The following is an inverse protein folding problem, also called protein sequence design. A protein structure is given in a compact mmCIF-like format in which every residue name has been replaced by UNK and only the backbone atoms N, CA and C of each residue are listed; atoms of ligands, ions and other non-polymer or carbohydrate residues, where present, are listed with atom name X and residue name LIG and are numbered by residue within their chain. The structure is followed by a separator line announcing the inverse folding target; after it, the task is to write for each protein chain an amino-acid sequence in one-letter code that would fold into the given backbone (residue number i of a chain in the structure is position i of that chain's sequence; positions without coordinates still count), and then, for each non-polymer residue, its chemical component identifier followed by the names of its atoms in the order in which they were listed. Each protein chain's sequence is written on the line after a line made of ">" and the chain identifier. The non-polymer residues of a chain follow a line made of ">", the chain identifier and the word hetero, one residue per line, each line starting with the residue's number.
data_IF_550414436254
#
_entry.id   IF_550414436254
#
_cell.length_a   1.000
_cell.length_b   1.000
_cell.length_c   1.000
_cell.angle_alpha   90.00
_cell.angle_beta   90.00
_cell.angle_gamma   90.00
#
_symmetry.space_group_name_H-M   'P 1'
#
loop_
_entity.id
_entity.type
_entity.pdbx_description
1 polymer ?
#
# COMPACT_ATOMS: atom_id res chain seq x y z
N UNK A 1 -33.37 -11.70 -5.85
CA UNK A 1 -32.42 -11.20 -4.66
C UNK A 1 -32.38 -11.74 -3.75
N UNK A 2 -31.28 -12.62 -2.97
CA UNK A 2 -31.18 -12.81 -1.65
C UNK A 2 -30.44 -12.02 -1.11
N UNK A 3 -30.86 -11.44 0.25
CA UNK A 3 -30.63 -10.07 0.93
C UNK A 3 -29.40 -10.88 1.20
N UNK A 4 -27.98 -10.00 0.67
CA UNK A 4 -26.93 -10.07 1.19
C UNK A 4 -26.94 -10.01 2.89
N UNK A 5 -26.11 -11.53 3.06
CA UNK A 5 -25.78 -11.27 4.61
C UNK A 5 -24.88 -10.52 4.91
N UNK A 6 -25.28 -9.00 5.29
CA UNK A 6 -24.21 -7.94 5.76
C UNK A 6 -23.51 -8.08 7.10
N UNK A 7 -24.24 -9.59 7.76
CA UNK A 7 -23.74 -9.85 9.13
C UNK A 7 -22.45 -10.66 8.92
N UNK A 8 -22.21 -11.43 7.82
CA UNK A 8 -21.24 -12.29 7.72
C UNK A 8 -20.09 -11.19 6.73
N UNK A 9 -20.62 -10.40 5.37
CA UNK A 9 -19.68 -9.47 4.73
C UNK A 9 -18.46 -8.09 5.46
N UNK A 10 -19.88 -7.69 6.46
CA UNK A 10 -19.17 -6.13 6.78
C UNK A 10 -18.45 -6.65 7.97
N UNK A 11 -17.89 -7.80 8.52
CA UNK A 11 -16.34 -7.94 9.39
C UNK A 11 -15.44 -7.71 8.42
N UNK A 12 -15.48 -8.59 7.59
CA UNK A 12 -14.48 -8.71 6.54
C UNK A 12 -14.33 -7.34 5.12
N UNK A 13 -15.22 -6.77 5.45
CA UNK A 13 -15.38 -5.52 4.43
C UNK A 13 -14.63 -4.38 5.52
N UNK A 14 -14.89 -4.43 7.06
CA UNK A 14 -14.14 -3.47 7.74
C UNK A 14 -12.88 -3.87 8.03
N UNK A 15 -12.12 -5.20 8.04
CA UNK A 15 -11.03 -5.78 8.12
C UNK A 15 -9.78 -4.66 6.99
N UNK A 16 -10.56 -5.30 5.66
CA UNK A 16 -10.35 -4.62 4.62
C UNK A 16 -9.88 -3.11 4.86
N UNK A 17 -10.72 -2.35 5.08
CA UNK A 17 -11.00 -0.64 5.79
C UNK A 17 -9.48 -0.54 6.36
N UNK A 18 -9.35 -1.19 7.51
CA UNK A 18 -8.59 -0.90 8.75
C UNK A 18 -7.29 -1.15 8.19
N UNK A 19 -7.08 -2.23 7.26
CA UNK A 19 -5.60 -2.76 6.81
C UNK A 19 -5.41 -1.35 5.58
N UNK A 20 -6.13 -0.91 5.29
CA UNK A 20 -5.70 -0.04 3.95
C UNK A 20 -5.96 1.34 5.07
N UNK A 21 -6.65 1.97 6.12
CA UNK A 21 -6.24 2.92 6.99
C UNK A 21 -5.04 2.84 7.48
N UNK A 22 -4.58 1.56 7.96
CA UNK A 22 -2.87 1.84 8.32
C UNK A 22 -1.96 1.71 7.32
N UNK A 23 -2.05 1.39 6.01
CA UNK A 23 -1.03 1.68 5.25
C UNK A 23 -0.78 2.86 5.46
N UNK A 24 -2.38 3.86 4.78
CA UNK A 24 -1.86 5.71 4.32
C UNK A 24 -1.98 6.40 6.02
N UNK A 25 -2.22 6.02 7.04
CA UNK A 25 -2.05 7.02 7.96
C UNK A 25 -0.57 6.88 8.08
N UNK A 26 0.04 5.83 8.12
CA UNK A 26 1.51 5.82 8.96
C UNK A 26 2.55 6.89 7.68
N UNK A 27 2.20 7.68 6.86
CA UNK A 27 2.74 8.27 5.91
C UNK A 27 2.95 9.59 6.61
N UNK A 28 1.93 10.52 6.77
CA UNK A 28 2.26 11.87 7.44
C UNK A 28 2.12 11.62 8.93
N UNK A 29 2.14 10.36 9.78
CA UNK A 29 2.50 10.18 10.75
C UNK A 29 4.17 9.80 11.57
N UNK A 30 4.48 9.16 10.42
CA UNK A 30 5.94 8.70 10.73
C UNK A 30 6.77 9.73 10.41
N UNK A 31 6.45 10.46 9.01
CA UNK A 31 7.62 11.94 9.03
C UNK A 31 7.11 12.55 10.23
N UNK A 32 6.12 13.02 10.67
CA UNK A 32 5.60 14.30 11.62
C UNK A 32 6.27 13.92 12.92
N UNK A 33 6.55 12.62 13.54
CA UNK A 33 7.00 11.79 14.63
C UNK A 33 8.73 11.96 14.47
N UNK A 34 9.14 11.54 12.86
CA UNK A 34 10.49 11.73 13.29
C UNK A 34 11.42 12.58 12.80
N UNK A 35 10.40 13.66 12.04
CA UNK A 35 11.17 15.43 12.05
C UNK A 35 10.76 16.29 13.24
N UNK A 36 9.66 16.07 13.78
CA UNK A 36 9.70 16.73 15.02
C UNK A 36 10.66 16.45 16.50
N UNK A 37 11.60 17.74 16.92
CA UNK A 37 12.55 17.20 17.89
C UNK A 37 11.76 17.16 19.34
N UNK A 38 10.73 18.32 19.24
CA UNK A 38 9.99 17.54 20.38
C UNK A 38 8.76 16.18 20.51
N UNK A 39 8.87 15.82 19.55
CA UNK A 39 7.96 14.76 19.01
C UNK A 39 8.36 13.70 20.85
N UNK A 40 9.43 13.57 21.39
CA UNK A 40 10.04 12.89 22.45
C UNK A 40 10.18 11.71 21.94
N UNK A 41 10.78 11.24 20.84
CA UNK A 41 10.62 9.88 20.32
C UNK A 41 12.23 9.40 20.17
N UNK A 42 12.85 10.53 19.86
CA UNK A 42 14.29 10.97 19.71
C UNK A 42 15.02 11.82 20.55
N UNK A 43 15.95 11.59 20.91
CA UNK A 43 16.96 12.70 21.92
C UNK A 43 16.76 13.99 20.97
N UNK A 44 16.29 15.31 21.32
CA UNK A 44 16.27 16.16 20.89
C UNK A 44 17.59 16.46 19.91
N UNK A 45 18.92 16.41 20.66
CA UNK A 45 19.67 16.34 19.72
C UNK A 45 20.53 15.50 18.85
N UNK A 46 19.90 14.48 18.79
CA UNK A 46 19.71 13.34 17.86
C UNK A 46 20.28 14.28 16.29
N UNK A 47 21.01 13.89 15.64
CA UNK A 47 21.51 14.30 14.58
C UNK A 47 20.55 13.72 13.20
N UNK A 48 20.72 14.30 11.84
CA UNK A 48 19.49 13.88 11.14
C UNK A 48 19.81 12.73 10.44
N UNK A 49 20.91 12.13 9.95
CA UNK A 49 21.14 10.69 9.89
C UNK A 49 20.16 10.12 10.98
N UNK A 50 20.48 9.97 11.88
CA UNK A 50 19.92 8.92 12.88
C UNK A 50 17.91 9.24 13.06
N UNK A 51 17.61 10.76 12.57
CA UNK A 51 16.17 10.24 12.18
C UNK A 51 15.97 9.96 10.92
N UNK A 52 16.30 10.35 9.54
CA UNK A 52 16.56 9.54 8.81
C UNK A 52 16.53 7.89 8.70
N UNK A 53 17.52 7.90 9.79
CA UNK A 53 17.43 6.00 9.97
C UNK A 53 16.42 5.64 10.44
N UNK A 54 15.74 6.08 11.12
CA UNK A 54 14.53 5.84 11.93
C UNK A 54 13.37 5.72 11.22
N UNK A 55 13.57 6.77 10.87
CA UNK A 55 12.15 7.21 9.66
C UNK A 55 12.14 5.74 8.18
N UNK A 56 13.54 6.05 7.99
CA UNK A 56 13.38 4.68 6.82
C UNK A 56 13.21 3.31 7.30
N UNK A 57 13.24 2.72 8.63
CA UNK A 57 13.11 2.05 9.42
C UNK A 57 11.77 1.59 9.67
N UNK A 58 11.06 2.91 10.01
CA UNK A 58 9.44 3.39 10.57
C UNK A 58 8.70 2.73 8.80
N UNK A 59 9.12 3.27 7.65
CA UNK A 59 8.56 3.31 6.22
C UNK A 59 8.94 1.28 6.21
N UNK A 60 10.17 0.85 5.95
CA UNK A 60 10.54 -0.41 5.49
C UNK A 60 9.99 -1.46 6.62
N UNK A 61 9.72 -1.40 7.50
CA UNK A 61 9.74 -2.44 8.17
C UNK A 61 8.07 -3.11 8.45
N UNK A 62 7.21 -2.06 8.00
CA UNK A 62 5.72 -3.31 7.51
C UNK A 62 5.64 -3.84 6.50
N UNK A 63 6.39 -3.49 5.06
CA UNK A 63 6.20 -3.84 4.05
C UNK A 63 7.32 -5.26 4.30
N UNK A 64 8.33 -4.95 4.83
CA UNK A 64 9.48 -6.48 5.11
C UNK A 64 8.27 -7.48 5.54
N UNK A 65 7.84 -7.37 7.08
CA UNK A 65 7.35 -7.61 7.52
C UNK A 65 5.74 -8.18 7.12
N UNK A 66 4.84 -7.51 5.98
CA UNK A 66 4.00 -8.18 4.96
C UNK A 66 4.53 -8.94 3.96
N UNK A 67 5.93 -9.08 3.56
CA UNK A 67 6.39 -9.62 2.15
C UNK A 67 6.25 -11.28 3.25
N UNK A 68 6.32 -11.60 4.45
CA UNK A 68 6.44 -13.62 4.89
C UNK A 68 4.84 -13.25 5.72
N UNK A 69 4.18 -12.56 6.04
CA UNK A 69 2.96 -12.85 6.97
C UNK A 69 2.02 -12.14 5.83
N UNK A 70 1.66 -11.84 4.99
CA UNK A 70 0.51 -11.95 3.85
C UNK A 70 0.71 -13.61 2.87
N UNK A 71 1.77 -14.28 2.84
CA UNK A 71 1.80 -15.57 2.57
C UNK A 71 1.29 -16.71 3.72
N UNK A 72 1.90 -16.11 4.34
CA UNK A 72 2.33 -17.13 5.97
C UNK A 72 0.45 -16.98 6.31
N UNK A 73 0.00 -16.13 6.95
CA UNK A 73 -1.67 -15.74 7.51
C UNK A 73 -2.60 -16.58 6.25
N UNK A 74 -2.19 -16.40 4.69
CA UNK A 74 -3.27 -17.05 3.75
C UNK A 74 -3.00 -18.48 3.49
N UNK A 75 -1.67 -19.30 3.78
CA UNK A 75 -1.99 -20.52 4.11
C UNK A 75 -2.33 -21.38 4.95
N UNK A 76 -2.03 -20.64 6.26
CA UNK A 76 -2.91 -20.41 8.07
C UNK A 76 -4.13 -20.85 7.61
N UNK A 77 -4.89 -19.76 7.09
CA UNK A 77 -6.47 -19.29 6.65
C UNK A 77 -6.58 -20.62 5.80
N UNK A 78 -6.30 -21.36 4.76
CA UNK A 78 -6.69 -22.40 4.38
C UNK A 78 -6.48 -23.57 4.80
N UNK A 79 -5.66 -23.83 5.87
CA UNK A 79 -5.36 -25.00 6.68
C UNK A 79 -6.49 -24.91 8.33
N UNK A 80 -6.66 -23.86 8.81
CA UNK A 80 -7.15 -23.84 9.92
C UNK A 80 -8.60 -23.04 9.60
N UNK A 81 -8.96 -22.19 8.65
CA UNK A 81 -10.15 -22.00 8.37
C UNK A 81 -10.23 -19.99 8.37
N UNK A 82 -11.05 -19.46 7.72
CA UNK A 82 -10.78 -18.05 7.48
C UNK A 82 -10.91 -17.45 8.58
N UNK A 83 -12.34 -17.95 9.61
CA UNK A 83 -12.53 -17.09 10.67
C UNK A 83 -11.53 -17.23 11.78
N UNK A 84 -11.08 -18.27 12.14
CA UNK A 84 -9.41 -17.97 12.94
C UNK A 84 -9.01 -17.20 12.77
N UNK A 85 -7.96 -17.59 11.30
CA UNK A 85 -6.76 -16.20 11.09
C UNK A 85 -7.61 -15.00 10.71
N UNK A 86 -8.78 -14.57 10.42
CA UNK A 86 -9.07 -13.37 10.19
C UNK A 86 -9.39 -12.94 11.34
N UNK A 87 -9.39 -13.47 12.30
CA UNK A 87 -9.42 -12.94 14.56
C UNK A 87 -8.31 -12.67 14.65
N UNK A 88 -7.17 -14.19 14.48
CA UNK A 88 -6.02 -13.51 14.98
C UNK A 88 -5.35 -12.00 14.46
N UNK A 89 -5.35 -12.10 12.46
CA UNK A 89 -4.65 -10.81 12.10
C UNK A 89 -5.24 -9.67 12.89
N UNK A 90 -6.52 -9.35 12.81
CA UNK A 90 -7.48 -8.04 13.52
C UNK A 90 -7.11 -8.47 14.95
N UNK A 91 -7.02 -9.01 15.46
CA UNK A 91 -6.21 -8.80 17.15
C UNK A 91 -4.75 -8.14 17.24
N UNK A 92 -4.01 -8.68 16.22
CA UNK A 92 -2.46 -8.45 16.03
C UNK A 92 -2.35 -7.86 15.81
N UNK A 93 -3.60 -7.12 14.68
CA UNK A 93 -3.60 -5.46 14.14
C UNK A 93 -3.82 -4.50 15.47
N UNK A 94 -4.77 -4.90 16.44
CA UNK A 94 -5.42 -3.97 17.52
C UNK A 94 -4.02 -3.53 18.76
N UNK A 95 -3.24 -4.79 18.72
CA UNK A 95 -1.91 -5.37 19.69
C UNK A 95 -0.70 -4.46 18.37
N UNK A 96 -0.46 -4.52 17.88
CA UNK A 96 0.15 -3.65 16.44
C UNK A 96 0.17 -2.20 16.99
N UNK A 97 -1.24 -1.77 16.71
CA UNK A 97 -1.71 -0.27 16.94
C UNK A 97 -1.38 -0.14 18.42
N UNK A 98 -1.43 -0.69 19.35
CA UNK A 98 -1.96 -0.48 20.80
C UNK A 98 -0.16 -0.12 21.13
N UNK A 99 0.58 -1.26 20.67
CA UNK A 99 2.49 -1.13 20.95
C UNK A 99 2.81 0.25 20.24
N UNK A 100 2.15 0.59 19.10
CA UNK A 100 2.47 2.01 18.50
C UNK A 100 2.17 3.59 18.98
N UNK A 101 0.67 3.39 19.81
CA UNK A 101 0.21 4.28 20.55
C UNK A 101 1.18 4.22 21.98
N UNK A 102 1.43 3.39 22.32
CA UNK A 102 2.41 2.94 23.97
C UNK A 102 4.21 3.49 23.42
N UNK A 103 4.53 2.86 22.15
CA UNK A 103 5.71 3.62 21.73
C UNK A 103 5.73 5.09 21.69
N UNK A 104 4.60 6.08 20.97
CA UNK A 104 4.61 7.44 20.97
C UNK A 104 4.42 7.99 22.06
N UNK A 105 3.37 7.76 23.28
CA UNK A 105 3.30 8.32 24.56
C UNK A 105 4.87 8.31 25.57
N UNK A 106 5.70 6.92 25.52
CA UNK A 106 6.59 6.53 26.10
C UNK A 106 7.36 7.39 25.54
N UNK A 107 7.55 7.78 24.57
CA UNK A 107 9.07 7.69 23.59
C UNK A 107 10.18 7.14 23.40
N UNK A 108 9.19 5.53 22.59
CA UNK A 108 10.10 4.67 22.77
C UNK A 108 10.48 3.94 21.42
N UNK A 109 10.90 4.33 20.52
CA UNK A 109 11.42 3.94 19.23
C UNK A 109 11.00 2.39 19.11
N UNK A 110 11.52 1.71 19.64
CA UNK A 110 11.38 0.29 20.26
C UNK A 110 10.28 -0.15 19.86
N UNK A 111 9.31 0.38 21.04
CA UNK A 111 7.70 0.09 20.71
C UNK A 111 6.83 0.60 20.10
N UNK A 112 7.60 1.73 18.79
CA UNK A 112 6.60 2.13 18.21
C UNK A 112 7.21 1.02 16.61
N UNK A 113 8.59 0.70 16.49
CA UNK A 113 8.35 -0.36 15.26
C UNK A 113 8.50 -1.65 15.85
N UNK A 114 8.62 -2.11 16.51
CA UNK A 114 7.90 -3.17 17.08
C UNK A 114 6.07 -3.74 16.68
N UNK A 115 5.52 -2.39 16.99
CA UNK A 115 4.13 -2.37 16.61
C UNK A 115 3.55 -2.30 15.09
N UNK A 116 4.58 -1.82 14.31
CA UNK A 116 4.58 -1.72 12.91
C UNK A 116 5.16 -2.74 12.29
N UNK A 117 6.19 -3.35 13.01
CA UNK A 117 6.85 -4.77 12.50
C UNK A 117 4.98 -5.98 12.31
N UNK A 118 4.67 -5.83 13.97
CA UNK A 118 3.57 -6.71 13.96
C UNK A 118 2.10 -6.40 13.10
N UNK A 119 2.09 -4.74 12.92
CA UNK A 119 1.22 -4.73 12.02
C UNK A 119 0.81 -5.22 10.72
N UNK A 120 2.53 -5.15 10.43
CA UNK A 120 3.14 -5.90 8.55
C UNK A 120 2.64 -7.20 8.71
N UNK A 121 3.15 -8.03 9.94
CA UNK A 121 3.09 -9.51 9.60
C UNK A 121 1.55 -9.83 9.51
N UNK A 122 0.52 -8.90 10.42
CA UNK A 122 -0.49 -9.19 10.14
C UNK A 122 -1.42 -8.68 9.12
N UNK A 123 -0.75 -7.86 8.13
CA UNK A 123 -1.23 -7.58 7.07
C UNK A 123 -2.40 -8.48 5.89
N UNK A 124 -1.79 -10.10 6.01
CA UNK A 124 -2.47 -11.04 5.91
C UNK A 124 -4.05 -11.08 5.58
N UNK A 125 -4.72 -10.01 6.70
CA UNK A 125 -6.10 -9.71 6.85
C UNK A 125 -6.95 -9.73 5.68
N UNK A 126 -6.31 -8.57 4.98
CA UNK A 126 -7.20 -8.11 3.29
C UNK A 126 -6.99 -9.26 2.49
N UNK A 127 -6.13 -9.82 2.05
CA UNK A 127 -6.14 -11.38 1.19
C UNK A 127 -7.59 -12.56 2.53
N UNK A 128 -6.99 -12.75 3.26
CA UNK A 128 -8.13 -13.16 4.06
C UNK A 128 -9.38 -12.83 3.62
N UNK A 129 -9.38 -11.85 3.99
CA UNK A 129 -11.12 -11.31 4.22
C UNK A 129 -11.87 -11.32 2.31
N UNK A 130 -10.75 -10.62 1.30
CA UNK A 130 -11.13 -11.26 -0.29
C UNK A 130 -11.65 -12.57 -0.47
N UNK A 131 -10.47 -13.58 0.22
CA UNK A 131 -10.94 -14.77 -0.20
C UNK A 131 -12.31 -15.09 0.57
N UNK A 132 -12.69 -14.67 1.96
CA UNK A 132 -13.68 -14.68 2.62
C UNK A 132 -15.30 -14.43 1.93
N UNK A 133 -15.04 -12.96 1.02
CA UNK A 133 -15.80 -12.23 0.56
C UNK A 133 -16.15 -13.41 -1.04
N UNK A 134 -15.16 -13.33 -1.72
CA UNK A 134 -15.09 -14.82 -2.56
C UNK A 134 -16.03 -16.06 -2.47
N UNK A 135 -15.52 -16.56 -1.07
CA UNK A 135 -16.00 -17.97 -0.94
C UNK A 135 -17.76 -17.91 -0.63
N UNK A 136 -17.91 -16.47 -0.22
CA UNK A 136 -19.67 -16.37 0.18
C UNK A 136 -20.41 -15.81 -1.18
N UNK A 137 -19.47 -15.63 -2.29
CA UNK A 137 -20.39 -15.05 -3.52
C UNK A 137 -20.75 -15.93 -4.67
N UNK A 138 -22.09 -16.00 -4.73
CA UNK A 138 -22.42 -16.85 -5.58
C UNK A 138 -22.34 -15.76 -7.21
N UNK A 139 -22.06 -16.45 -8.26
CA UNK A 139 -21.64 -15.89 -9.50
C UNK A 139 -23.19 -14.96 -10.06
N UNK A 140 -23.98 -14.85 -9.78
CA UNK A 140 -24.87 -13.42 -9.64
C UNK A 140 -24.12 -12.56 -8.88
N UNK A 141 -23.93 -12.21 -7.75
CA UNK A 141 -23.44 -11.54 -6.67
C UNK A 141 -22.25 -11.10 -6.84
N UNK A 142 -21.01 -12.00 -7.12
CA UNK A 142 -19.07 -11.86 -7.02
C UNK A 142 -19.15 -10.46 -7.70
N UNK A 143 -19.65 -9.76 -8.93
CA UNK A 143 -19.18 -8.69 -9.37
C UNK A 143 -19.36 -7.63 -8.36
N UNK A 144 -20.27 -7.78 -7.62
CA UNK A 144 -21.31 -6.81 -6.66
C UNK A 144 -20.52 -6.55 -5.37
N UNK A 145 -20.23 -7.95 -4.69
CA UNK A 145 -19.28 -7.97 -3.75
C UNK A 145 -18.03 -7.55 -3.62
N UNK A 146 -16.90 -7.75 -5.06
CA UNK A 146 -15.76 -7.24 -5.67
C UNK A 146 -15.69 -5.78 -5.15
N UNK A 147 -17.02 -5.22 -5.83
CA UNK A 147 -16.96 -3.75 -6.02
C UNK A 147 -17.12 -2.73 -4.69
N UNK A 148 -18.25 -3.82 -3.49
CA UNK A 148 -18.14 -2.79 -2.18
C UNK A 148 -16.75 -3.58 -1.61
N UNK A 149 -16.43 -4.30 -1.86
CA UNK A 149 -15.05 -4.81 -0.99
C UNK A 149 -13.91 -3.71 -1.69
N UNK A 150 -14.10 -3.29 -3.15
CA UNK A 150 -12.97 -1.91 -3.31
C UNK A 150 -13.23 -0.67 -2.99
N UNK A 151 -14.56 -0.53 -2.48
CA UNK A 151 -14.97 0.93 -1.72
C UNK A 151 -14.69 0.58 -0.23
N UNK A 152 -14.90 -0.21 0.27
CA UNK A 152 -13.91 -0.70 1.41
C UNK A 152 -12.33 -0.29 1.68
N UNK A 153 -11.48 -0.93 0.53
CA UNK A 153 -10.42 -0.60 0.71
C UNK A 153 -9.87 0.93 0.18
N UNK A 154 -10.76 1.05 -0.84
CA UNK A 154 -11.21 3.34 -0.99
C UNK A 154 -11.27 4.19 -0.03
N UNK A 155 -12.04 3.68 0.80
CA UNK A 155 -12.69 4.51 1.94
C UNK A 155 -11.09 4.53 2.77
N UNK A 156 -10.53 3.22 3.56
CA UNK A 156 -9.30 3.17 3.91
C UNK A 156 -8.22 3.96 3.85
N UNK A 157 -8.27 4.14 2.26
CA UNK A 157 -6.95 4.13 1.56
C UNK A 157 -6.99 6.44 1.94
N UNK A 158 -8.47 6.37 1.50
CA UNK A 158 -8.62 8.20 2.31
C UNK A 158 -8.69 8.63 3.45
N UNK A 159 -9.66 7.87 4.23
CA UNK A 159 -9.97 8.21 5.75
C UNK A 159 -8.37 8.05 6.84
N UNK A 160 -7.51 6.82 6.27
CA UNK A 160 -6.04 6.55 6.79
C UNK A 160 -5.66 7.83 7.25
N UNK A 161 -4.91 8.76 6.37
CA UNK A 161 -4.37 9.65 6.18
C UNK A 161 -4.67 10.71 6.84
N UNK A 162 -6.38 11.14 6.71
CA UNK A 162 -6.62 12.33 7.31
C UNK A 162 -7.04 12.01 8.79
N UNK A 163 -7.67 10.78 9.19
CA UNK A 163 -7.38 10.51 10.64
C UNK A 163 -5.96 10.50 10.97
N UNK A 164 -4.98 10.16 10.58
CA UNK A 164 -3.92 10.09 11.25
C UNK A 164 -3.33 11.93 11.42
N UNK A 165 -3.93 12.46 10.26
CA UNK A 165 -3.13 13.58 10.30
C UNK A 165 -3.74 14.38 11.37
N UNK A 166 -5.01 14.38 11.28
CA UNK A 166 -6.11 15.80 12.41
C UNK A 166 -5.83 14.49 13.69
N UNK A 167 -6.16 13.64 14.15
CA UNK A 167 -5.92 13.53 15.27
C UNK A 167 -5.00 13.41 16.01
N UNK A 168 -3.46 13.46 15.27
CA UNK A 168 -1.97 14.07 15.79
C UNK A 168 -1.83 15.33 15.86
N UNK A 169 -2.38 16.18 15.57
CA UNK A 169 -2.44 17.55 15.35
C UNK A 169 -2.98 18.09 16.62
N UNK A 170 -2.12 18.56 17.73
CA UNK A 170 -2.33 19.27 18.86
C UNK A 170 -2.90 20.75 19.37
N UNK A 171 -2.68 21.23 17.48
CA UNK A 171 -3.19 22.71 17.38
C UNK A 171 -4.95 22.55 17.26
N UNK A 172 -5.11 21.70 16.26
CA UNK A 172 -7.06 21.12 16.48
C UNK A 172 -7.55 21.07 18.25
N UNK A 173 -6.69 19.86 18.50
CA UNK A 173 -7.31 19.65 19.85
C UNK A 173 -6.15 19.42 20.66
N UNK A 174 -6.17 19.73 22.22
CA UNK A 174 -5.11 19.47 23.29
C UNK A 174 -5.53 18.03 23.49
N UNK A 175 -6.14 17.32 23.00
CA UNK A 175 -6.66 16.01 23.68
C UNK A 175 -5.72 15.06 22.13
N UNK A 176 -5.58 15.76 21.23
CA UNK A 176 -4.67 15.00 19.99
C UNK A 176 -3.09 15.07 20.55
N UNK A 177 -2.80 13.70 19.82
CA UNK A 177 -1.42 13.47 20.10
C UNK A 177 -0.68 12.58 19.16
N UNK A 178 0.24 12.45 19.16
CA UNK A 178 1.18 11.32 18.04
C UNK A 178 0.24 9.65 18.36
N UNK A 179 0.31 9.57 19.35
CA UNK A 179 -1.03 7.84 20.32
C UNK A 179 -2.09 8.18 19.70
N UNK A 180 -2.96 9.17 19.59
CA UNK A 180 -4.15 9.28 19.41
C UNK A 180 -4.72 8.08 18.13
N UNK A 181 -4.12 8.53 17.29
CA UNK A 181 -4.76 8.05 15.94
C UNK A 181 -4.66 6.27 15.98
N UNK A 182 -3.12 6.15 16.44
CA UNK A 182 -3.10 4.64 16.76
C UNK A 182 -4.01 3.90 17.49
N UNK A 183 -4.30 4.65 18.81
CA UNK A 183 -5.43 4.04 19.86
C UNK A 183 -6.78 3.87 18.96
N UNK A 184 -7.28 4.91 17.95
CA UNK A 184 -7.97 4.80 17.26
C UNK A 184 -8.65 3.39 16.18
N UNK A 185 -7.38 3.46 15.57
CA UNK A 185 -7.48 2.03 14.57
C UNK A 185 -7.33 1.31 15.44
N UNK A 186 -6.98 0.57 16.83
CA UNK A 186 -6.54 -0.36 17.52
C UNK A 186 -8.10 -0.39 18.24
N UNK A 187 -8.45 0.43 18.49
CA UNK A 187 -10.62 0.67 19.30
C UNK A 187 -11.18 -0.28 17.78
N UNK A 188 -11.15 0.19 16.67
CA UNK A 188 -11.81 -0.27 15.03
C UNK A 188 -11.51 -1.58 15.16
N UNK A 189 -10.01 -2.01 15.22
CA UNK A 189 -9.61 -2.98 15.00
C UNK A 189 -10.45 -4.23 16.24
N UNK A 190 -10.71 -4.03 17.11
CA UNK A 190 -11.01 -4.68 18.47
C UNK A 190 -12.65 -4.43 18.20
N UNK A 191 -13.29 -3.67 18.01
CA UNK A 191 -14.40 -3.20 17.65
C UNK A 191 -14.78 -4.95 15.92
N UNK A 192 -14.16 -4.64 15.25
CA UNK A 192 -13.88 -5.07 14.11
C UNK A 192 -13.66 -6.81 14.44
N UNK A 193 -12.84 -7.14 15.17
CA UNK A 193 -12.45 -8.38 16.10
C UNK A 193 -13.40 -9.47 16.90
N UNK A 194 -14.79 -8.60 17.26
CA UNK A 194 -15.77 -8.77 18.39
C UNK A 194 -16.91 -9.31 17.08
N UNK A 195 -17.45 -8.59 16.14
CA UNK A 195 -17.95 -8.51 14.97
C UNK A 195 -17.70 -9.62 14.12
N UNK A 196 -16.52 -10.09 14.27
CA UNK A 196 -15.64 -11.24 13.21
C UNK A 196 -16.10 -12.55 14.18
N UNK A 197 -15.92 -12.09 15.40
CA UNK A 197 -16.18 -13.47 16.73
C UNK A 197 -17.42 -13.70 16.56
N UNK A 198 -18.90 -12.28 16.65
CA UNK A 198 -19.92 -12.41 16.61
C UNK A 198 -20.73 -13.11 15.49
N UNK A 199 -20.10 -12.68 14.17
CA UNK A 199 -21.38 -12.81 13.25
C UNK A 199 -20.10 -13.94 12.01
N UNK A 200 -19.62 -13.93 11.94
CA UNK A 200 -18.45 -14.41 10.46
C UNK A 200 -18.74 -16.14 11.27
N UNK A 201 -18.67 -16.57 10.12
CA UNK A 201 -19.16 -18.06 10.33
C UNK A 201 -18.22 -18.49 8.98
N UNK A 202 -17.03 -19.63 9.09
CA UNK A 202 -16.76 -20.58 7.99
C UNK A 202 -17.51 -21.02 7.22
N UNK A 203 -17.98 -21.09 5.76
CA UNK A 203 -18.30 -21.56 5.01
C UNK A 203 -17.98 -22.61 3.91
N UNK A 204 -16.78 -22.08 3.56
CA UNK A 204 -15.68 -23.27 3.66
C UNK A 204 -14.95 -24.66 4.62
N UNK A 205 -15.25 -25.73 4.07
CA UNK A 205 -14.41 -26.42 4.96
C UNK A 205 -12.92 -25.94 4.75
N UNK A 206 -11.93 -26.26 5.43
CA UNK A 206 -10.69 -25.92 6.00
C UNK A 206 -9.78 -26.75 5.07
N UNK A 207 -8.63 -26.61 4.21
CA UNK A 207 -7.82 -27.67 3.49
C UNK A 207 -6.91 -28.19 4.34
N UNK A 208 -6.99 -29.43 5.12
CA UNK A 208 -6.33 -29.73 6.16
C UNK A 208 -4.69 -30.26 5.89
N UNK A 209 -4.47 -29.97 4.80
CA UNK A 209 -2.86 -30.64 3.69
C UNK A 209 -2.26 -29.88 3.57
N UNK A 210 -3.02 -28.52 3.49
CA UNK A 210 -1.75 -27.47 3.04
C UNK A 210 -0.50 -26.75 3.84
N UNK A 211 0.57 -26.64 3.20
CA UNK A 211 1.92 -27.02 3.56
C UNK A 211 2.26 -25.91 3.93
N UNK A 212 2.81 -25.41 5.20
CA UNK A 212 3.11 -24.50 5.35
C UNK A 212 4.34 -23.96 4.87
N UNK A 213 4.57 -22.85 3.82
CA UNK A 213 5.83 -22.62 3.48
C UNK A 213 6.79 -20.95 3.89
N UNK A 214 7.38 -20.57 4.86
CA UNK A 214 7.35 -19.13 5.40
C UNK A 214 8.51 -18.51 4.32
N UNK A 215 9.19 -19.57 3.54
CA UNK A 215 9.64 -18.65 2.61
C UNK A 215 9.24 -18.85 1.13
N UNK A 216 7.75 -18.92 0.87
CA UNK A 216 6.84 -19.27 -0.37
C UNK A 216 7.10 -17.68 -0.92
N UNK A 217 7.17 -16.25 -0.56
CA UNK A 217 7.02 -15.28 -0.95
C UNK A 217 8.69 -15.43 -1.80
N UNK A 218 10.19 -15.68 -1.45
CA UNK A 218 10.95 -15.60 -1.87
C UNK A 218 11.52 -16.65 -2.67
N UNK A 219 10.38 -17.98 -3.01
CA UNK A 219 10.34 -19.13 -3.65
C UNK A 219 9.50 -18.54 -5.23
N UNK A 220 8.74 -17.57 -5.27
CA UNK A 220 7.86 -17.24 -6.30
C UNK A 220 8.51 -15.99 -6.84
N UNK A 221 9.35 -15.22 -6.35
CA UNK A 221 10.34 -14.31 -6.51
C UNK A 221 11.56 -15.02 -7.62
N UNK A 222 11.94 -16.37 -6.98
CA UNK A 222 13.35 -16.91 -7.84
C UNK A 222 12.21 -17.58 -8.77
N UNK A 223 11.14 -18.33 -8.77
CA UNK A 223 10.73 -18.72 -10.31
C UNK A 223 10.25 -17.38 -10.92
N UNK A 224 9.79 -16.08 -11.12
CA UNK A 224 9.39 -15.41 -11.69
C UNK A 224 10.43 -14.58 -12.16
N UNK A 225 11.94 -15.22 -11.57
CA UNK A 225 13.03 -14.28 -12.14
C UNK A 225 13.39 -15.40 -13.63
N UNK A 226 12.90 -16.42 -13.36
CA UNK A 226 13.34 -17.71 -14.46
C UNK A 226 12.43 -17.34 -15.78
N UNK A 227 11.32 -16.86 -15.53
CA UNK A 227 10.82 -16.52 -16.50
C UNK A 227 10.62 -15.08 -17.22
N UNK A 228 11.43 -15.04 -18.22
CA UNK A 228 11.71 -13.44 -18.84
C UNK A 228 10.93 -12.73 -19.11
N UNK A 229 9.43 -12.69 -19.18
CA UNK A 229 8.06 -11.97 -19.63
C UNK A 229 7.70 -11.55 -17.87
N UNK A 230 7.96 -12.30 -17.22
CA UNK A 230 7.31 -12.23 -16.10
C UNK A 230 8.28 -11.16 -15.46
N UNK A 231 10.04 -11.76 -15.12
CA UNK A 231 11.09 -11.38 -14.83
C UNK A 231 11.00 -9.32 -15.45
N UNK A 232 10.79 -9.47 -16.40
CA UNK A 232 10.71 -7.80 -17.30
C UNK A 232 9.51 -6.72 -16.73
N UNK A 233 8.66 -8.06 -16.26
CA UNK A 233 7.33 -6.77 -15.74
C UNK A 233 7.62 -6.53 -14.22
N UNK A 234 8.14 -7.63 -13.88
CA UNK A 234 8.44 -7.23 -12.48
C UNK A 234 9.66 -6.20 -12.13
N UNK A 235 10.14 -5.83 -12.98
CA UNK A 235 11.56 -5.11 -12.96
C UNK A 235 10.77 -3.72 -13.39
N UNK A 236 10.30 -3.25 -14.22
CA UNK A 236 9.26 -2.52 -14.74
C UNK A 236 8.52 -2.07 -13.45
N UNK A 237 7.57 -2.89 -12.79
CA UNK A 237 6.93 -2.92 -11.42
C UNK A 237 7.22 -2.62 -10.58
N UNK A 238 9.12 -3.00 -10.09
CA UNK A 238 9.60 -2.63 -9.06
C UNK A 238 10.22 -1.05 -9.11
N UNK A 239 10.60 -0.95 -10.39
CA UNK A 239 11.07 0.52 -10.50
C UNK A 239 9.78 1.53 -10.53
N UNK A 240 8.69 1.34 -10.79
CA UNK A 240 7.66 2.12 -10.59
C UNK A 240 7.42 2.14 -9.04
N UNK A 241 7.18 0.91 -8.53
CA UNK A 241 6.39 1.02 -7.11
C UNK A 241 7.88 2.14 -5.88
N UNK A 242 9.27 1.72 -6.29
CA UNK A 242 10.36 2.59 -6.13
C UNK A 242 9.90 4.12 -6.17
N UNK A 243 9.58 4.49 -7.56
CA UNK A 243 9.16 5.91 -7.61
C UNK A 243 8.49 6.62 -7.05
N UNK A 244 7.53 5.54 -6.76
CA UNK A 244 6.20 6.27 -6.10
C UNK A 244 6.33 6.33 -4.67
N UNK A 245 6.73 5.17 -4.32
CA UNK A 245 7.59 5.27 -2.60
C UNK A 245 7.96 6.49 -2.29
N UNK A 246 9.10 6.29 -3.22
CA UNK A 246 10.20 7.74 -2.70
C UNK A 246 9.03 9.05 -2.81
N UNK A 247 8.04 9.30 -3.64
CA UNK A 247 6.84 10.18 -3.74
C UNK A 247 6.22 10.47 -2.97
N UNK A 248 5.81 9.52 -1.95
CA UNK A 248 5.16 9.48 -0.76
C UNK A 248 6.09 9.94 0.40
N UNK A 249 6.74 9.50 0.48
CA UNK A 249 7.69 9.66 1.96
C UNK A 249 8.34 11.11 1.82
N UNK A 250 8.90 11.41 0.45
CA UNK A 250 10.08 12.42 0.23
C UNK A 250 8.77 13.89 0.22
N UNK A 251 7.59 13.75 -0.48
CA UNK A 251 6.55 14.92 -0.87
C UNK A 251 6.01 15.58 0.80
N UNK A 252 5.90 14.22 1.81
CA UNK A 252 5.77 14.90 2.88
C UNK A 252 6.93 15.43 3.71
N UNK A 253 7.98 15.02 3.83
CA UNK A 253 8.91 15.71 4.26
C UNK A 253 9.11 17.13 3.87
N UNK A 254 9.42 17.32 2.65
CA UNK A 254 9.50 18.50 1.54
C UNK A 254 8.08 19.78 1.97
N UNK A 255 6.87 18.79 1.93
CA UNK A 255 6.14 20.51 2.55
C UNK A 255 5.91 20.25 3.84
N UNK A 256 6.61 19.42 5.15
CA UNK A 256 6.57 20.29 6.33
C UNK A 256 7.59 21.05 6.20
N UNK A 257 9.15 20.05 5.65
CA UNK A 257 10.00 21.48 5.88
C UNK A 257 10.39 22.80 5.67
N UNK A 258 9.67 22.96 3.96
CA UNK A 258 9.25 24.05 3.31
C UNK A 258 8.36 25.19 4.10
N UNK A 259 7.13 24.57 3.97
CA UNK A 259 6.43 25.33 4.03
C UNK A 259 5.42 24.97 5.55
N UNK A 260 6.33 24.06 6.44
CA UNK A 260 5.70 24.22 8.28
C UNK A 260 4.21 23.44 8.23
N UNK A 261 4.34 22.47 7.01
CA UNK A 261 3.31 21.52 7.46
C UNK A 261 3.42 21.13 8.85
N UNK A 262 1.39 20.97 9.26
CA UNK A 262 1.08 20.06 10.65
C UNK A 262 0.97 18.62 10.14
N UNK A 263 0.85 17.88 10.65
CA UNK A 263 0.58 16.53 11.03
C UNK A 263 -0.85 16.25 10.23
N UNK A 264 -2.34 17.51 10.78
CA UNK A 264 -3.28 17.50 10.43
C UNK A 264 -3.34 18.11 8.35
N UNK A 265 -2.54 18.76 7.75
CA UNK A 265 -2.16 19.23 6.53
C UNK A 265 -1.08 18.15 5.67
N UNK A 266 -0.78 17.61 6.32
CA UNK A 266 0.11 16.25 5.66
C UNK A 266 -1.06 15.21 5.24
N UNK A 267 -1.93 14.78 6.32
CA UNK A 267 -3.07 13.92 6.34
C UNK A 267 -4.35 14.75 5.21
N UNK A 268 -4.58 15.79 5.15
CA UNK A 268 -5.40 16.38 4.29
C UNK A 268 -5.03 16.41 2.98
N UNK A 269 -3.50 16.50 2.77
CA UNK A 269 -2.64 16.09 0.68
C UNK A 269 -2.60 14.60 0.91
N UNK A 270 -2.70 14.30 1.82
CA UNK A 270 -2.06 12.19 1.91
C UNK A 270 -3.87 12.07 0.95
N UNK A 271 -4.96 12.51 1.93
CA UNK A 271 -6.38 11.97 1.26
C UNK A 271 -6.85 12.46 0.20
N UNK A 272 -6.48 14.00 -0.26
CA UNK A 272 -6.61 14.04 -1.40
C UNK A 272 -5.54 12.86 -2.66
N UNK A 273 -4.93 12.79 -2.53
CA UNK A 273 -3.88 11.46 -3.16
C UNK A 273 -4.63 10.41 -3.12
N UNK A 274 -5.83 10.19 -1.93
CA UNK A 274 -5.95 8.96 -1.57
C UNK A 274 -7.67 9.14 -2.76
N UNK A 275 -8.05 10.26 -3.12
CA UNK A 275 -9.20 10.41 -3.70
C UNK A 275 -9.08 10.58 -5.02
N UNK A 276 -7.90 10.89 -5.54
CA UNK A 276 -7.39 10.57 -6.67
C UNK A 276 -6.93 9.55 -7.47
N UNK A 277 -6.27 8.68 -6.22
CA UNK A 277 -6.40 7.16 -6.39
C UNK A 277 -7.61 6.83 -6.95
N UNK A 278 -8.61 6.24 -6.34
CA UNK A 278 -10.09 6.12 -6.28
C UNK A 278 -10.72 6.30 -7.82
N UNK A 279 -10.51 7.85 -8.10
CA UNK A 279 -11.04 8.72 -9.35
C UNK A 279 -9.84 7.74 -10.44
N UNK A 280 -8.85 7.70 -10.26
CA UNK A 280 -7.96 6.88 -11.37
C UNK A 280 -8.39 5.29 -11.92
N UNK A 281 -8.57 4.96 -10.79
CA UNK A 281 -9.08 3.67 -10.54
C UNK A 281 -10.33 3.69 -11.24
N UNK A 282 -11.52 3.79 -10.96
CA UNK A 282 -13.01 3.94 -11.36
C UNK A 282 -13.34 4.54 -12.10
N UNK A 283 -12.40 5.98 -12.93
CA UNK A 283 -13.23 6.13 -14.08
C UNK A 283 -12.04 6.83 -15.00
N UNK A 284 -10.45 6.59 -14.66
CA UNK A 284 -9.66 7.09 -15.44
C UNK A 284 -9.86 5.81 -16.58
N UNK A 285 -9.24 4.42 -15.74
CA UNK A 285 -8.64 3.35 -16.61
C UNK A 285 -10.13 2.74 -17.46
N UNK A 286 -10.77 3.15 -16.61
CA UNK A 286 -12.50 2.61 -17.44
C UNK A 286 -12.55 3.30 -18.53
N UNK A 287 -12.08 4.43 -18.77
CA UNK A 287 -12.51 5.25 -19.61
C UNK A 287 -11.26 4.75 -21.12
N UNK A 288 -9.97 4.87 -20.15
CA UNK A 288 -8.57 4.77 -20.76
C UNK A 288 -9.28 3.26 -21.97
N UNK A 289 -9.35 2.39 -21.32
CA UNK A 289 -9.95 1.09 -21.84
C UNK A 289 -11.03 0.60 -22.95
N UNK A 290 -11.47 1.83 -22.87
CA UNK A 290 -12.81 1.94 -23.96
C UNK A 290 -11.93 1.90 -25.63
N UNK A 291 -10.82 2.61 -25.76
CA UNK A 291 -10.09 3.51 -26.77
C UNK A 291 -8.70 2.85 -26.89
N UNK A 292 -7.91 2.28 -25.84
CA UNK A 292 -6.71 1.90 -25.38
C UNK A 292 -6.30 0.50 -25.25
N UNK A 293 -4.86 0.04 -25.81
CA UNK A 293 -4.69 -1.21 -25.41
C UNK A 293 -3.98 -1.23 -23.49
N UNK A 294 -4.10 -2.20 -23.35
CA UNK A 294 -3.56 -1.76 -21.26
C UNK A 294 -2.17 -1.64 -21.47
N UNK A 295 -1.28 -2.42 -22.36
CA UNK A 295 0.01 -1.43 -22.43
C UNK A 295 0.05 -0.09 -22.57
N UNK A 296 -0.17 0.37 -23.62
CA UNK A 296 -0.40 1.61 -23.77
C UNK A 296 -0.59 2.68 -22.70
N UNK A 297 -2.44 2.47 -22.11
CA UNK A 297 -2.77 2.61 -20.64
C UNK A 297 -1.43 3.14 -19.54
N UNK A 298 -1.26 1.64 -19.99
CA UNK A 298 0.17 1.74 -18.57
C UNK A 298 1.36 2.16 -18.57
N UNK A 299 2.14 2.58 -20.21
CA UNK A 299 2.49 3.72 -20.57
C UNK A 299 2.25 4.98 -20.25
N UNK A 300 1.23 5.11 -20.54
CA UNK A 300 0.91 6.42 -20.27
C UNK A 300 0.75 7.20 -18.46
N UNK A 301 0.03 6.10 -17.92
CA UNK A 301 0.48 6.72 -16.51
C UNK A 301 1.85 6.27 -15.65
N UNK A 302 2.76 5.59 -16.25
CA UNK A 302 4.13 5.65 -15.92
C UNK A 302 4.69 6.85 -16.12
N UNK A 303 4.51 7.50 -17.78
CA UNK A 303 4.96 8.84 -18.50
C UNK A 303 4.49 9.71 -17.29
N UNK A 304 3.01 10.21 -17.36
CA UNK A 304 2.21 10.93 -16.74
C UNK A 304 3.23 11.09 -15.35
N UNK A 305 2.32 10.01 -14.62
CA UNK A 305 3.21 10.26 -13.16
C UNK A 305 5.09 10.20 -13.25
N UNK A 306 5.83 9.98 -13.77
CA UNK A 306 7.08 10.23 -13.51
C UNK A 306 7.33 12.19 -14.09
N UNK A 307 6.72 11.81 -14.40
CA UNK A 307 6.89 14.12 -15.68
C UNK A 307 6.27 14.59 -13.91
N UNK A 308 4.69 13.89 -13.80
CA UNK A 308 4.69 15.03 -12.48
C UNK A 308 5.02 15.20 -11.35
N UNK A 309 6.05 13.73 -11.27
CA UNK A 309 6.85 14.04 -10.19
C UNK A 309 8.38 14.86 -10.44
N UNK A 310 8.90 15.02 -11.54
CA UNK A 310 9.96 15.71 -11.77
C UNK A 310 9.39 17.04 -11.49
N UNK A 311 8.14 17.31 -12.51
CA UNK A 311 8.11 18.36 -12.14
C UNK A 311 7.83 19.30 -10.59
N UNK A 312 7.10 18.86 -9.94
CA UNK A 312 6.87 18.43 -8.61
C UNK A 312 8.27 19.18 -7.51
N UNK A 313 9.69 18.40 -8.14
CA UNK A 313 11.03 18.39 -7.68
C UNK A 313 11.41 19.75 -8.24
N UNK A 314 11.15 20.34 -9.38
CA UNK A 314 11.87 21.01 -9.90
C UNK A 314 10.97 22.47 -9.93
N UNK A 315 9.57 22.91 -9.24
CA UNK A 315 8.72 23.62 -9.07
C UNK A 315 8.25 22.94 -8.15
N UNK A 316 8.99 23.63 -6.79
CA UNK A 316 8.43 23.20 -5.24
C UNK A 316 7.66 24.33 -5.16
N UNK A 317 6.57 24.75 -5.69
CA UNK A 317 5.55 25.53 -4.98
C UNK A 317 4.10 25.14 -4.31
N UNK A 318 4.18 25.88 -3.30
CA UNK A 318 2.64 24.63 -2.82
C UNK A 318 0.83 24.53 -3.87
N UNK A 319 0.36 25.16 -4.40
CA UNK A 319 -0.29 25.16 -5.61
C UNK A 319 0.09 24.30 -6.63
N UNK A 320 1.35 24.44 -7.00
CA UNK A 320 1.99 23.56 -8.06
C UNK A 320 1.81 21.73 -7.22
N UNK A 321 2.48 21.45 -6.17
CA UNK A 321 2.88 20.57 -5.56
C UNK A 321 1.24 20.34 -5.13
N UNK A 322 -0.28 20.13 -5.59
CA UNK A 322 -1.47 20.03 -4.70
C UNK A 322 -1.82 19.59 -6.23
N UNK A 323 -1.47 20.19 -6.71
CA UNK A 323 -1.82 19.80 -8.62
C UNK A 323 -1.75 18.80 -8.82
N UNK A 324 0.04 18.87 -8.70
CA UNK A 324 0.45 17.62 -9.24
C UNK A 324 0.60 16.49 -8.49
N UNK A 325 0.50 16.82 -7.18
CA UNK A 325 0.12 15.41 -6.44
C UNK A 325 -1.26 14.66 -6.55
N UNK A 326 -2.42 15.26 -7.34
CA UNK A 326 -3.83 14.81 -7.58
C UNK A 326 -2.97 14.07 -9.15
N UNK A 327 -2.27 14.60 -10.25
CA UNK A 327 -2.32 14.09 -11.02
C UNK A 327 -1.23 12.71 -10.95
N UNK A 328 -0.27 13.01 -10.27
CA UNK A 328 0.50 11.50 -10.04
C UNK A 328 -0.08 10.67 -9.26
N UNK A 329 -1.15 11.16 -8.05
CA UNK A 329 -2.02 10.02 -7.89
C UNK A 329 -2.41 8.96 -8.24
N UNK A 330 -3.54 10.32 -9.41
CA UNK A 330 -4.22 9.14 -10.12
C UNK A 330 -3.57 8.32 -11.62
N UNK A 331 -2.51 8.93 -12.26
CA UNK A 331 -2.13 8.14 -12.93
C UNK A 331 -0.80 7.05 -12.40
N UNK A 332 -0.46 6.77 -11.43
CA UNK A 332 0.23 5.75 -10.68
C UNK A 332 -0.84 4.72 -10.09
N UNK A 333 -2.51 5.45 -10.37
CA UNK A 333 -3.51 4.02 -9.71
C UNK A 333 -3.74 3.93 -11.07
N UNK A 334 -3.59 4.25 -12.23
CA UNK A 334 -3.57 3.74 -13.72
C UNK A 334 -2.65 3.02 -14.00
N UNK A 335 -1.51 3.25 -13.92
CA UNK A 335 -0.52 2.28 -13.97
C UNK A 335 -0.23 0.80 -12.98
N UNK A 336 -0.61 1.31 -12.33
CA UNK A 336 -0.56 0.35 -11.17
C UNK A 336 -2.04 -0.97 -11.55
N UNK A 337 -3.05 -0.57 -11.74
CA UNK A 337 -3.70 -1.66 -12.33
C UNK A 337 -3.50 -1.90 -13.53
N UNK A 338 -3.35 -1.09 -14.53
CA UNK A 338 -2.66 -1.55 -15.68
C UNK A 338 -1.31 -3.04 -15.81
N UNK A 339 -0.35 -2.77 -14.90
CA UNK A 339 0.67 -3.57 -14.79
C UNK A 339 0.19 -4.89 -13.72
N UNK A 340 -0.99 -4.92 -12.76
CA UNK A 340 -1.38 -5.91 -12.12
C UNK A 340 -1.92 -7.05 -13.64
N UNK A 341 -2.48 -6.35 -14.54
CA UNK A 341 -3.29 -6.98 -15.79
C UNK A 341 -2.26 -7.38 -16.48
N UNK A 342 -1.03 -6.85 -17.02
CA UNK A 342 -0.61 -6.86 -17.95
C UNK A 342 0.51 -8.44 -16.86
N UNK A 343 0.92 -8.44 -16.12
CA UNK A 343 1.08 -9.39 -14.99
C UNK A 343 -0.12 -10.61 -15.08
N UNK A 344 -1.25 -10.64 -15.07
CA UNK A 344 -2.15 -11.50 -15.26
C UNK A 344 -2.10 -11.83 -16.95
N UNK A 345 -1.93 -11.09 -17.55
CA UNK A 345 -2.17 -11.45 -19.33
C UNK A 345 -0.67 -12.19 -20.05
N UNK A 346 0.14 -12.71 -18.99
CA UNK A 346 1.91 -13.04 -18.95
C UNK A 346 1.71 -14.54 -18.95
N UNK A 347 0.79 -14.83 -18.18
CA UNK A 347 0.51 -16.02 -17.75
C UNK A 347 -0.58 -17.18 -18.39
N UNK A 348 -0.10 -18.38 -18.36
CA UNK A 348 -1.68 -19.09 -18.41
C UNK A 348 -2.57 -18.57 -17.44
N UNK A 349 -4.13 -19.05 -17.69
CA UNK A 349 -5.11 -19.12 -16.92
C UNK A 349 -4.90 -19.83 -14.90
N UNK A 350 -4.49 -21.14 -15.28
CA UNK A 350 -4.08 -21.52 -13.93
C UNK A 350 -2.72 -20.91 -13.70
N UNK A 351 -2.17 -20.05 -13.72
CA UNK A 351 -1.22 -19.07 -13.09
C UNK A 351 -0.82 -17.87 -12.71
N UNK A 352 -2.69 -17.28 -13.34
CA UNK A 352 -2.85 -15.99 -12.72
C UNK A 352 -2.82 -15.71 -11.28
N UNK A 353 -2.93 -16.56 -10.53
CA UNK A 353 -3.05 -16.50 -8.97
C UNK A 353 -1.51 -16.11 -8.62
N UNK A 354 -0.31 -16.99 -9.29
CA UNK A 354 1.03 -17.11 -9.01
C UNK A 354 1.51 -15.83 -9.51
N UNK A 355 1.12 -15.22 -10.25
CA UNK A 355 1.53 -13.63 -11.43
C UNK A 355 1.53 -12.91 -10.33
N UNK A 356 0.08 -12.58 -9.91
CA UNK A 356 -0.20 -11.47 -8.99
C UNK A 356 0.38 -11.62 -7.64
N UNK A 357 0.87 -13.02 -7.18
CA UNK A 357 1.35 -12.90 -5.98
C UNK A 357 2.86 -12.38 -6.12
N UNK A 358 3.26 -12.79 -7.16
CA UNK A 358 4.66 -12.14 -7.99
C UNK A 358 4.69 -10.71 -7.71
N UNK A 359 3.71 -9.80 -8.34
CA UNK A 359 3.58 -8.27 -7.90
C UNK A 359 3.57 -7.75 -6.72
N UNK A 360 2.75 -8.88 -5.70
CA UNK A 360 2.59 -8.69 -4.35
C UNK A 360 3.86 -8.36 -3.66
N UNK A 361 4.63 -9.10 -4.01
CA UNK A 361 6.07 -10.18 -3.26
C UNK A 361 6.69 -9.06 -4.08
N UNK A 362 6.47 -8.11 -4.97
CA UNK A 362 7.64 -7.33 -5.77
C UNK A 362 7.82 -5.70 -5.34
N UNK A 363 6.24 -5.71 -4.91
CA UNK A 363 5.50 -4.37 -4.72
C UNK A 363 6.25 -4.09 -2.84
N UNK A 364 6.16 -5.27 -2.09
CA UNK A 364 6.67 -5.70 -0.58
C UNK A 364 8.24 -5.24 -0.70
N UNK A 365 8.92 -5.64 -1.54
CA UNK A 365 10.21 -5.43 -2.06
C UNK A 365 10.57 -4.17 -2.20
N UNK A 366 10.04 -3.68 -3.40
CA UNK A 366 10.35 -2.29 -3.67
C UNK A 366 9.84 -0.91 -2.26
N UNK A 367 9.06 -1.11 -1.65
CA UNK A 367 8.69 -0.45 -0.38
C UNK A 367 9.96 -0.62 0.60
N UNK A 368 10.23 -1.61 0.80
CA UNK A 368 11.83 -1.85 2.10
C UNK A 368 12.53 -0.98 1.33
N UNK A 369 13.19 -1.36 -0.32
CA UNK A 369 14.21 -0.63 -0.37
C UNK A 369 13.64 1.19 -0.52
N UNK A 370 12.74 1.14 -0.92
CA UNK A 370 12.14 2.88 -0.79
C UNK A 370 12.45 3.19 1.16
N UNK A 371 12.01 2.82 2.14
CA UNK A 371 12.64 2.80 3.36
C UNK A 371 13.67 2.96 3.76
N UNK A 372 14.41 1.94 2.84
CA UNK A 372 16.24 2.09 2.78
C UNK A 372 16.90 3.46 2.00
N UNK A 373 16.04 3.60 1.36
CA UNK A 373 16.41 4.96 0.34
C UNK A 373 16.39 6.35 0.98
N UNK A 374 15.61 6.33 2.01
CA UNK A 374 15.63 7.65 2.74
C UNK A 374 16.71 7.86 3.57
N UNK A 375 17.13 7.03 3.74
CA UNK A 375 18.96 7.26 4.26
C UNK A 375 19.43 7.88 3.43
N UNK A 376 19.43 8.00 2.45
CA UNK A 376 19.67 9.15 1.30
C UNK A 376 19.56 10.56 0.95
N UNK A 377 18.51 10.83 2.06
CA UNK A 377 18.11 12.20 2.38
C UNK A 377 19.31 13.13 2.43
N UNK A 378 20.34 13.00 3.45
CA UNK A 378 21.31 13.66 3.77
C UNK A 378 22.00 14.52 2.57
N UNK A 379 22.14 12.96 1.43
CA UNK A 379 22.95 12.89 0.40
C UNK A 379 22.88 13.93 -0.80
N UNK A 380 21.12 13.78 -1.29
CA UNK A 380 20.29 13.99 -2.24
C UNK A 380 19.40 15.02 -2.12
N UNK A 381 19.08 15.54 -0.07
CA UNK A 381 17.82 16.40 -0.31
C UNK A 381 16.73 15.48 -1.19
N UNK A 382 15.58 16.49 -0.41
CA UNK A 382 14.00 15.98 -1.23
C UNK A 382 13.84 15.95 -2.31
N UNK A 383 14.32 17.41 -3.41
CA UNK A 383 14.21 17.28 -4.45
C UNK A 383 15.11 16.39 -5.46
N UNK A 384 16.34 16.01 -4.58
CA UNK A 384 16.82 14.51 -5.35
C UNK A 384 16.66 13.12 -5.34
N UNK A 385 15.65 13.00 -3.98
CA UNK A 385 15.14 11.84 -4.08
C UNK A 385 13.81 11.53 -4.94
N UNK A 386 12.73 12.76 -5.06
CA UNK A 386 11.98 12.93 -5.96
C UNK A 386 12.33 12.65 -7.35
N UNK A 387 13.59 13.51 -7.66
CA UNK A 387 14.32 13.16 -9.19
C UNK A 387 14.39 12.03 -9.35
N UNK A 388 15.00 11.07 -8.40
CA UNK A 388 15.61 9.80 -8.23
C UNK A 388 14.18 8.67 -8.55
N UNK A 389 13.04 8.84 -7.19
CA UNK A 389 11.66 8.50 -7.71
C UNK A 389 11.16 8.58 -9.35
N UNK A 390 11.37 9.91 -9.92
CA UNK A 390 10.58 10.06 -11.06
C UNK A 390 11.57 9.75 -12.39
N UNK A 391 12.75 9.52 -12.11
CA UNK A 391 13.83 8.47 -13.25
C UNK A 391 13.08 7.61 -13.10
N UNK A 392 13.26 6.89 -12.07
CA UNK A 392 12.18 4.93 -12.01
C UNK A 392 11.01 4.84 -12.38
N UNK A 393 10.11 5.99 -12.80
CA UNK A 393 9.04 6.00 -13.35
C UNK A 393 8.86 5.99 -14.59
N UNK A 394 10.39 7.25 -15.03
CA UNK A 394 10.64 7.19 -16.82
C UNK A 394 11.02 6.31 -17.03
N UNK A 395 11.97 5.59 -16.90
CA UNK A 395 12.60 4.26 -16.45
C UNK A 395 11.74 2.98 -17.10
N UNK A 396 10.85 2.51 -16.10
CA UNK A 396 9.54 2.06 -16.43
C UNK A 396 8.86 2.22 -17.68
N UNK A 397 8.23 3.43 -17.91
CA UNK A 397 7.90 3.89 -19.25
C UNK A 397 8.64 3.30 -20.23
N UNK A 398 10.18 4.16 -20.45
CA UNK A 398 11.23 3.21 -21.51
C UNK A 398 10.68 1.53 -21.70
N UNK A 399 11.26 1.17 -20.69
CA UNK A 399 10.83 -0.53 -20.52
C UNK A 399 9.52 -0.98 -21.37
N UNK A 400 8.39 -0.61 -20.85
CA UNK A 400 7.19 -0.54 -21.35
C UNK A 400 6.89 -0.17 -22.62
N UNK A 401 7.28 0.73 -23.10
CA UNK A 401 7.38 1.02 -24.67
C UNK A 401 8.20 -0.14 -25.62
N UNK A 402 9.32 -0.44 -24.98
CA UNK A 402 9.81 -2.05 -25.57
C UNK A 402 9.22 -2.76 -25.33
N UNK A 403 9.07 -3.58 -24.30
CA UNK A 403 7.71 -4.07 -24.36
C UNK A 403 6.51 -4.53 -25.65
N UNK A 404 6.01 -3.61 -25.36
CA UNK A 404 4.95 -2.74 -26.13
C UNK A 404 5.22 -3.46 -27.65
N UNK A 405 6.38 -2.97 -27.87
CA UNK A 405 6.62 -3.38 -29.50
C UNK A 405 7.22 -4.55 -29.95
N UNK A 406 7.64 -5.37 -28.90
CA UNK A 406 8.08 -6.81 -28.86
C UNK A 406 6.85 -7.36 -29.31
N UNK A 407 5.38 -7.46 -28.12
CA UNK A 407 4.00 -8.16 -28.38
C UNK A 407 3.80 -7.33 -29.65
N UNK A 408 3.79 -6.62 -30.50
CA UNK A 408 3.53 -5.88 -31.84
C UNK A 408 4.28 -6.71 -33.32
N UNK A 409 5.55 -6.98 -32.15
CA UNK A 409 6.18 -8.12 -33.87
C UNK A 409 6.29 -9.53 -33.70
N UNK A 410 5.89 -9.83 -32.66
CA UNK A 410 5.37 -11.40 -32.24
C UNK A 410 3.71 -11.94 -32.91
N UNK A 411 2.59 -10.53 -32.79
CA UNK A 411 1.73 -10.78 -33.67
C UNK A 411 1.77 -10.66 -34.84
N UNK A 412 2.75 -9.96 -35.60
CA UNK A 412 2.41 -9.50 -37.12
C UNK A 412 3.54 -11.11 -37.55
N UNK A 413 4.15 -11.77 -37.13
CA UNK A 413 4.95 -12.87 -36.86
C UNK A 413 3.87 -14.22 -37.34
N UNK A 414 3.01 -13.97 -36.27
CA UNK A 414 2.07 -14.82 -36.47
C UNK A 414 1.01 -14.94 -37.66
N UNK A 415 0.73 -13.69 -38.10
CA UNK A 415 -0.24 -13.65 -38.51
C UNK A 415 -0.03 -13.99 -40.32
N UNK A 416 1.23 -13.79 -40.27
CA UNK A 416 2.07 -13.98 -41.66
C UNK A 416 2.33 -15.27 -42.23
#
# INVERSE_FOLDING_TARGET
>A
MSRLDYTLLGPCLLAIAIDAMGFGLVYPMMSAIFSDPHAGILPADAGEHARNFYLGVGYGIYPLCMFFGSSLMGELSDRYGRRRILLLCVLGLAAGYALMAAGAWQGSVALLLAGRGLTGLMAGCQGIAQAAITDLSTPGNKAYNMSIMSLAFSAGVIVGPVLGGVTSDRTISPLFDYGTPFVLVAALSLVCAFWTWASYRDTAAPRGDTRIDPLLPLRIIGEAARQRNVAFLSMVFFLMQVGYGLYLQTIMLLLQAKFGYTSARLGLFSGVIGICFVFGLLFVVRLMLRVWRVVDIAKTGLLVAGLGQIVSALFPHEPVLWALAMVVGCFDMVAYTTMYTAFSDAVSEDRQGWALGVAGSVMAVAWVVTGALTNLLPVFGEIGLLLIGGAGFLLSFVMMVSYGRKQAGGRAAALS
#
